data_IF_986414494225
#
_entry.id   IF_986414494225
#
_cell.length_a   1.000
_cell.length_b   1.000
_cell.length_c   1.000
_cell.angle_alpha   90.00
_cell.angle_beta   90.00
_cell.angle_gamma   90.00
#
_symmetry.space_group_name_H-M   'P 1'
#
loop_
_entity.id
_entity.type
_entity.pdbx_description
1 polymer ?
#
# COMPACT_ATOMS: atom_id res chain seq x y z
N UNK A 1 -16.52 13.65 -12.26
CA UNK A 1 -16.12 12.47 -12.23
C UNK A 1 -15.86 12.30 -10.82
N UNK A 2 -16.59 10.70 -9.62
CA UNK A 2 -15.38 10.99 -8.52
C UNK A 2 -14.72 9.74 -9.07
N UNK A 3 -13.99 9.49 -7.85
CA UNK A 3 -12.50 8.40 -7.91
C UNK A 3 -13.51 7.26 -7.62
N UNK A 4 -13.16 6.12 -8.53
CA UNK A 4 -13.94 4.74 -8.01
C UNK A 4 -12.53 4.21 -7.12
N UNK A 5 -13.06 3.09 -5.56
CA UNK A 5 -12.51 2.45 -5.26
C UNK A 5 -11.29 1.87 -5.82
N UNK A 6 -11.26 1.59 -6.96
CA UNK A 6 -9.95 0.81 -7.81
C UNK A 6 -9.14 2.30 -8.27
N UNK A 7 -9.58 3.02 -9.20
CA UNK A 7 -8.37 4.16 -9.14
C UNK A 7 -7.48 4.58 -8.07
N UNK A 8 -8.13 4.29 -6.58
CA UNK A 8 -7.51 4.65 -5.20
C UNK A 8 -6.44 3.63 -5.46
N UNK A 9 -6.48 2.12 -5.64
CA UNK A 9 -5.48 1.30 -5.77
C UNK A 9 -4.23 1.25 -6.63
N UNK A 10 -5.04 2.05 -7.94
CA UNK A 10 -4.37 2.53 -8.92
C UNK A 10 -3.17 3.51 -8.42
N UNK A 11 -3.40 4.67 -7.75
CA UNK A 11 -2.76 5.76 -7.65
C UNK A 11 -1.84 5.15 -6.50
N UNK A 12 -2.06 4.09 -5.40
CA UNK A 12 -1.44 3.43 -4.67
C UNK A 12 0.03 2.93 -5.22
N UNK A 13 -0.68 2.00 -5.85
CA UNK A 13 0.30 1.32 -7.06
C UNK A 13 1.34 2.16 -8.12
N UNK A 14 1.16 3.37 -8.16
CA UNK A 14 1.89 4.58 -8.88
C UNK A 14 3.14 5.17 -8.12
N UNK A 15 2.86 5.33 -6.43
CA UNK A 15 3.55 5.52 -5.80
C UNK A 15 4.32 4.23 -5.75
N UNK A 16 3.86 3.01 -5.30
CA UNK A 16 5.45 1.96 -5.61
C UNK A 16 5.53 1.64 -6.48
N UNK A 17 5.07 1.64 -7.36
CA UNK A 17 6.16 1.95 -8.89
C UNK A 17 7.67 3.19 -8.99
N UNK A 18 6.69 4.60 -8.48
CA UNK A 18 7.75 5.51 -8.58
C UNK A 18 9.47 5.26 -7.30
N UNK A 19 8.41 4.65 -6.52
CA UNK A 19 9.40 3.84 -5.28
C UNK A 19 10.40 3.07 -6.57
N UNK A 20 9.85 1.77 -6.64
CA UNK A 20 10.61 0.46 -7.66
C UNK A 20 11.80 1.67 -8.39
N UNK A 21 11.73 2.69 -9.15
CA UNK A 21 12.26 3.20 -10.39
C UNK A 21 13.23 3.84 -9.48
N UNK A 22 13.41 4.66 -8.21
CA UNK A 22 14.09 5.23 -7.95
C UNK A 22 15.13 4.34 -7.05
N UNK A 23 14.44 2.88 -6.44
CA UNK A 23 15.36 2.50 -5.52
C UNK A 23 15.93 0.97 -6.13
N UNK A 24 15.38 0.65 -7.13
CA UNK A 24 15.07 -0.72 -7.75
C UNK A 24 14.64 -1.84 -7.95
N UNK A 25 13.75 -1.86 -6.77
CA UNK A 25 12.40 -3.03 -5.76
C UNK A 25 11.71 -2.26 -5.00
N UNK A 26 10.65 -2.76 -5.20
CA UNK A 26 9.87 -2.78 -3.92
C UNK A 26 10.21 -2.50 -2.85
N UNK A 27 9.15 -1.53 -2.00
CA UNK A 27 9.14 -1.42 -0.55
C UNK A 27 9.03 -2.63 0.25
N UNK A 28 9.25 -3.59 1.03
CA UNK A 28 9.15 -4.29 1.59
C UNK A 28 8.59 -4.06 3.05
N UNK A 29 8.39 -5.39 4.29
CA UNK A 29 7.94 -5.16 5.48
C UNK A 29 6.13 -4.87 5.36
N UNK A 30 5.84 -4.64 6.64
CA UNK A 30 4.14 -3.97 6.94
C UNK A 30 3.75 -3.05 6.52
N UNK A 31 2.34 -2.20 6.16
CA UNK A 31 1.70 -0.91 5.72
C UNK A 31 3.01 0.02 6.24
N UNK A 32 3.27 -0.14 7.44
CA UNK A 32 3.94 1.18 8.21
C UNK A 32 5.30 1.21 7.86
N UNK A 33 6.06 0.35 7.51
CA UNK A 33 7.28 0.20 6.82
C UNK A 33 7.44 0.71 5.36
N UNK A 34 6.69 0.11 4.49
CA UNK A 34 6.04 0.88 3.55
C UNK A 34 5.84 2.44 3.32
N UNK A 35 4.43 2.50 4.15
CA UNK A 35 4.36 3.93 4.11
C UNK A 35 5.60 5.06 4.58
N UNK A 36 6.59 4.30 5.99
CA UNK A 36 7.72 5.41 5.80
C UNK A 36 8.36 5.79 4.49
N UNK A 37 8.36 4.16 3.82
CA UNK A 37 9.46 4.62 2.46
C UNK A 37 8.95 5.11 1.46
N UNK A 38 7.59 5.32 1.15
CA UNK A 38 7.02 6.62 0.26
C UNK A 38 7.14 7.94 0.68
N UNK A 39 6.63 8.04 2.17
CA UNK A 39 7.36 9.39 2.63
C UNK A 39 8.61 9.64 3.01
N UNK A 40 9.32 9.00 2.94
CA UNK A 40 10.81 9.56 3.03
C UNK A 40 11.14 9.50 4.56
N UNK A 41 10.26 9.04 5.66
CA UNK A 41 10.32 8.87 6.59
C UNK A 41 11.41 8.19 7.43
N UNK A 42 11.49 7.02 6.74
CA UNK A 42 12.75 5.71 7.22
C UNK A 42 14.69 6.56 7.62
N UNK A 43 14.61 7.49 6.50
CA UNK A 43 15.98 8.62 6.46
C UNK A 43 15.82 9.84 6.26
N UNK A 44 15.61 10.81 7.48
CA UNK A 44 15.21 12.28 6.91
C UNK A 44 16.32 12.98 6.11
N UNK A 45 17.42 11.88 5.90
CA UNK A 45 19.35 12.12 5.20
C UNK A 45 18.89 12.09 3.91
N UNK A 46 17.61 11.64 3.30
CA UNK A 46 17.27 11.28 2.28
C UNK A 46 16.00 12.27 1.67
N UNK A 47 16.59 13.22 0.99
CA UNK A 47 15.49 13.91 0.35
C UNK A 47 14.68 13.27 -0.68
N UNK A 48 13.22 13.19 -0.31
CA UNK A 48 13.26 12.12 -1.45
C UNK A 48 11.56 11.47 -1.39
N UNK A 49 10.56 12.23 -0.24
CA UNK A 49 9.45 11.52 -0.16
C UNK A 49 8.44 11.40 -1.29
N UNK A 50 8.08 10.62 -1.98
CA UNK A 50 7.36 10.52 -3.01
C UNK A 50 5.64 10.71 -2.93
N UNK A 51 5.46 10.06 -1.78
CA UNK A 51 4.17 10.73 -1.28
C UNK A 51 3.54 11.56 0.45
N UNK A 52 3.12 12.44 0.25
CA UNK A 52 3.10 13.28 1.54
C UNK A 52 2.77 12.98 2.92
N UNK A 53 3.56 13.04 3.55
CA UNK A 53 3.32 12.73 4.97
C UNK A 53 2.19 13.26 5.98
N UNK A 54 2.25 14.39 5.19
CA UNK A 54 0.56 15.21 5.92
C UNK A 54 -1.05 14.67 5.57
N UNK A 55 -0.27 13.85 4.36
CA UNK A 55 -1.60 13.23 3.39
C UNK A 55 -2.64 12.97 4.50
N UNK A 56 -4.10 13.14 4.45
CA UNK A 56 -5.44 12.11 5.35
C UNK A 56 -5.27 10.83 5.57
N UNK A 57 -4.88 10.36 4.51
CA UNK A 57 -4.63 8.61 4.15
C UNK A 57 -3.32 8.48 5.10
N UNK A 58 -2.51 8.52 5.19
CA UNK A 58 -1.51 8.67 6.28
C UNK A 58 -2.14 9.11 7.78
N UNK A 59 -2.34 8.22 8.43
CA UNK A 59 -2.88 8.18 9.77
C UNK A 59 -2.23 6.81 11.01
N UNK A 60 -1.18 7.42 11.94
CA UNK A 60 -0.22 6.32 12.76
C UNK A 60 0.41 5.74 12.14
N UNK A 61 1.20 6.63 10.84
CA UNK A 61 2.02 6.35 10.01
C UNK A 61 1.95 4.73 8.81
N UNK A 62 0.70 4.69 8.98
CA UNK A 62 -0.14 3.38 8.22
C UNK A 62 -0.95 4.14 7.09
N UNK A 63 -0.80 3.94 6.01
CA UNK A 63 -1.59 4.04 4.72
C UNK A 63 -3.09 3.24 4.13
N UNK A 64 -4.12 4.42 4.64
CA UNK A 64 -5.24 3.77 4.60
C UNK A 64 -5.64 4.03 3.67
N UNK A 65 -6.72 3.00 3.62
CA UNK A 65 -8.33 2.96 2.69
C UNK A 65 -9.31 4.37 2.63
N UNK A 66 -9.90 4.20 1.60
CA UNK A 66 -10.60 5.59 1.82
C UNK A 66 -12.30 5.12 3.04
N UNK A 67 -11.86 3.85 3.56
CA UNK A 67 -12.97 3.34 4.64
C UNK A 67 -12.72 3.11 6.33
N UNK A 68 -11.10 3.58 5.67
CA UNK A 68 -10.22 3.84 6.99
C UNK A 68 -9.45 2.71 7.24
N UNK A 69 -9.35 1.99 6.76
CA UNK A 69 -8.58 0.65 7.32
C UNK A 69 -7.21 0.76 6.67
N UNK A 70 -5.46 0.45 7.06
CA UNK A 70 -5.01 0.01 6.35
C UNK A 70 -5.27 -0.73 5.57
N UNK A 71 -4.18 -0.17 4.26
CA UNK A 71 -3.74 -1.09 3.12
C UNK A 71 -3.22 -2.32 3.42
N UNK A 72 -3.45 -3.71 2.97
CA UNK A 72 -2.80 -4.36 3.07
C UNK A 72 -1.43 -4.66 1.87
N UNK A 73 -0.52 -5.02 1.83
CA UNK A 73 0.64 -5.02 0.95
C UNK A 73 1.25 -6.07 1.06
N UNK A 74 1.76 -6.89 -0.35
CA UNK A 74 2.39 -7.49 0.03
C UNK A 74 2.78 -7.86 -1.46
N UNK A 75 4.04 -7.67 -0.84
CA UNK A 75 5.73 -7.99 -2.10
C UNK A 75 5.50 -9.19 -2.81
N UNK A 76 5.10 -9.48 -3.46
CA UNK A 76 4.92 -11.02 -4.93
C UNK A 76 6.39 -11.34 -5.02
N UNK A 77 7.02 -10.07 -5.52
CA UNK A 77 8.13 -9.97 -5.99
C UNK A 77 9.11 -8.56 -5.70
N UNK A 78 10.36 -8.59 -6.15
CA UNK A 78 10.87 -7.13 -6.30
C UNK A 78 10.31 -6.32 -6.98
N UNK A 79 9.59 -6.79 -8.12
CA UNK A 79 8.55 -5.82 -8.90
C UNK A 79 7.34 -5.96 -9.33
N UNK A 80 6.43 -6.80 -8.16
CA UNK A 80 5.18 -7.18 -8.33
C UNK A 80 4.71 -6.91 -6.76
N UNK A 81 3.90 -5.85 -6.36
CA UNK A 81 3.12 -6.18 -5.37
C UNK A 81 1.66 -5.77 -5.72
N UNK A 82 1.11 -7.06 -4.71
CA UNK A 82 -0.39 -7.02 -4.49
C UNK A 82 -0.48 -6.02 -3.28
N UNK A 83 -1.33 -5.09 -3.77
CA UNK A 83 -2.09 -3.74 -2.95
C UNK A 83 -3.76 -4.64 -2.48
N UNK A 84 -4.30 -4.50 -0.83
CA UNK A 84 -5.48 -4.84 -1.19
C UNK A 84 -6.21 -3.78 0.09
N UNK A 85 -7.16 -3.40 -0.58
CA UNK A 85 -8.06 -2.11 0.39
C UNK A 85 -9.21 -3.56 1.07
N UNK A 86 -9.62 -3.37 2.79
CA UNK A 86 -10.32 -3.96 3.36
C UNK A 86 -11.85 -3.71 3.17
N UNK A 87 -11.88 -3.04 1.82
CA UNK A 87 -13.49 -2.25 1.75
C UNK A 87 -14.45 -1.73 2.61
N UNK A 88 -15.25 -1.80 2.08
CA UNK A 88 -16.56 -1.22 2.90
C UNK A 88 -16.56 -1.69 4.42
N UNK A 89 -16.30 -3.21 4.30
CA UNK A 89 -16.48 -3.84 5.59
C UNK A 89 -15.77 -4.23 6.85
N UNK A 90 -14.28 -3.01 6.32
CA UNK A 90 -13.58 -2.98 6.96
C UNK A 90 -12.33 -4.23 7.47
N UNK A 91 -12.86 -5.51 6.81
CA UNK A 91 -12.41 -6.79 7.53
C UNK A 91 -11.67 -7.63 6.23
N UNK A 92 -10.29 -7.49 5.85
CA UNK A 92 -9.32 -8.43 5.08
C UNK A 92 -9.80 -9.33 4.91
N UNK A 93 -9.47 -10.19 3.47
CA UNK A 93 -9.84 -11.16 3.04
C UNK A 93 -11.30 -11.46 2.98
N UNK A 94 -12.19 -11.06 3.05
CA UNK A 94 -13.57 -10.94 2.34
C UNK A 94 -13.89 -10.75 1.28
N UNK A 95 -15.44 -10.70 0.89
CA UNK A 95 -15.81 -10.69 -0.20
C UNK A 95 -15.89 -9.05 -1.05
N UNK A 96 -15.97 -8.02 -0.38
CA UNK A 96 -15.75 -6.99 -0.67
C UNK A 96 -13.97 -6.15 -0.54
N UNK A 97 -13.28 -6.79 -0.45
CA UNK A 97 -11.63 -6.41 -0.59
C UNK A 97 -12.04 -6.10 -1.93
N UNK A 98 -10.79 -5.42 -2.21
CA UNK A 98 -10.39 -4.62 -3.77
C UNK A 98 -9.03 -4.86 -3.96
N UNK A 99 -8.98 -5.70 -4.81
CA UNK A 99 -7.12 -6.01 -5.38
C UNK A 99 -6.50 -5.63 -6.53
N UNK A 100 -5.10 -5.08 -6.18
CA UNK A 100 -4.62 -4.29 -7.26
C UNK A 100 -3.57 -5.84 -7.18
N UNK A 101 -2.91 -6.18 -8.46
CA UNK A 101 -2.08 -7.45 -8.67
C UNK A 101 -1.99 -8.49 -8.21
N UNK A 102 -3.40 -9.22 -7.98
CA UNK A 102 -3.58 -9.96 -7.02
C UNK A 102 -2.58 -11.46 -7.36
N UNK A 103 -2.06 -11.90 -6.07
CA UNK A 103 -1.34 -12.94 -5.90
C UNK A 103 -1.88 -14.37 -6.09
N UNK A 104 -2.72 -14.39 -5.58
CA UNK A 104 -4.08 -15.64 -5.38
C UNK A 104 -4.11 -15.94 -3.69
N UNK A 105 -3.67 -14.58 -2.74
CA UNK A 105 -3.61 -14.97 -1.71
C UNK A 105 -5.52 -14.78 -1.51
N UNK A 106 -5.59 -15.52 -0.79
CA UNK A 106 -7.14 -16.07 -0.39
C UNK A 106 -7.47 -16.34 1.15
N UNK A 107 -7.84 -15.50 1.97
CA UNK A 107 -8.49 -16.42 3.03
C UNK A 107 -7.42 -16.93 4.45
N UNK A 108 -7.33 -16.01 5.65
CA UNK A 108 -6.42 -16.49 6.73
C UNK A 108 -5.10 -16.01 6.36
N UNK A 109 -4.42 -14.69 7.56
CA UNK A 109 -3.35 -15.03 8.03
C UNK A 109 -2.24 -15.57 7.93
N UNK A 110 -1.61 -15.99 6.93
CA UNK A 110 -0.65 -16.81 6.63
C UNK A 110 0.73 -16.40 5.46
N UNK A 111 1.66 -16.12 6.19
CA UNK A 111 2.94 -15.67 5.81
C UNK A 111 3.28 -14.76 5.08
N UNK A 112 3.42 -13.39 5.40
CA UNK A 112 5.04 -12.89 5.14
C UNK A 112 5.95 -12.95 6.41
N UNK A 113 6.76 -13.27 6.20
CA UNK A 113 8.14 -13.46 7.19
C UNK A 113 8.99 -12.28 6.20
#
# INVERSE_FOLDING_TARGET
>A
DAITPEEDLDIVEEFVDLYRRAYGDNPVGLNSDITAALTGTVDPSKPGGLFPANSPAVRGGQLMDRWGSPFWFHSVSGAKMEIRSAGPDRQLFTGDDIIKNDSGVTGGAELQQ
#
